data_IF_648025769694
#
_entry.id   IF_648025769694
#
_cell.length_a   1.000
_cell.length_b   1.000
_cell.length_c   1.000
_cell.angle_alpha   90.00
_cell.angle_beta   90.00
_cell.angle_gamma   90.00
#
_symmetry.space_group_name_H-M   'P 1'
#
loop_
_entity.id
_entity.type
_entity.pdbx_description
1 polymer ?
#
# COMPACT_ATOMS: atom_id res chain seq x y z
N UNK A 1 20.92 -83.85 -3.58
CA UNK A 1 22.38 -83.68 -3.58
C UNK A 1 22.94 -82.94 -4.88
N UNK A 2 24.10 -81.66 -4.52
CA UNK A 2 24.96 -81.38 -5.37
C UNK A 2 24.25 -80.59 -6.65
N UNK A 3 24.28 -79.23 -6.79
CA UNK A 3 25.65 -78.35 -7.06
C UNK A 3 26.05 -78.05 -8.19
N UNK A 4 25.99 -77.05 -8.84
CA UNK A 4 26.37 -75.99 -9.40
C UNK A 4 26.58 -75.38 -10.89
N UNK A 5 25.22 -73.73 -10.78
CA UNK A 5 25.99 -73.24 -10.83
C UNK A 5 26.85 -72.38 -11.94
N UNK A 6 26.08 -71.99 -13.18
CA UNK A 6 26.33 -71.54 -14.16
C UNK A 6 26.48 -69.95 -13.95
N UNK A 7 27.40 -69.51 -14.20
CA UNK A 7 28.22 -68.05 -14.21
C UNK A 7 27.11 -66.96 -15.27
N UNK A 8 26.36 -65.43 -14.74
CA UNK A 8 26.17 -64.94 -15.78
C UNK A 8 26.19 -63.38 -14.96
N UNK A 9 27.05 -62.69 -14.86
CA UNK A 9 27.24 -61.15 -14.05
C UNK A 9 26.14 -60.58 -14.63
N UNK A 10 25.27 -59.64 -13.58
CA UNK A 10 24.67 -58.70 -13.77
C UNK A 10 25.25 -57.50 -12.99
N UNK A 11 25.64 -56.91 -13.57
CA UNK A 11 25.94 -55.35 -12.94
C UNK A 11 24.90 -54.23 -12.76
N UNK A 12 24.80 -54.79 -11.89
CA UNK A 12 23.44 -53.66 -11.40
C UNK A 12 24.09 -52.17 -11.03
N UNK A 13 24.65 -51.44 -12.06
CA UNK A 13 25.11 -49.76 -12.17
C UNK A 13 23.53 -49.42 -11.03
N UNK A 14 23.55 -49.23 -9.88
CA UNK A 14 23.20 -48.59 -8.66
C UNK A 14 22.55 -46.86 -9.23
N UNK A 15 22.05 -46.48 -10.18
CA UNK A 15 21.99 -45.30 -10.13
C UNK A 15 21.15 -44.61 -9.07
N UNK A 16 21.93 -44.18 -8.10
CA UNK A 16 21.60 -43.59 -6.93
C UNK A 16 21.14 -42.13 -7.27
N UNK A 17 19.58 -42.05 -7.77
CA UNK A 17 19.23 -40.77 -8.43
C UNK A 17 18.85 -40.04 -7.01
N UNK A 18 20.05 -38.98 -6.48
CA UNK A 18 20.25 -37.87 -5.81
C UNK A 18 19.67 -37.51 -6.04
N UNK A 19 18.49 -37.17 -6.08
CA UNK A 19 17.15 -36.15 -5.90
C UNK A 19 17.63 -34.46 -5.11
N UNK A 20 18.83 -34.08 -5.91
CA UNK A 20 18.77 -32.90 -4.91
C UNK A 20 17.74 -31.67 -5.18
N UNK A 21 16.90 -31.72 -4.07
CA UNK A 21 16.01 -30.82 -4.17
C UNK A 21 16.57 -29.63 -4.47
N UNK A 22 16.54 -28.55 -5.32
CA UNK A 22 17.11 -27.02 -5.25
C UNK A 22 16.62 -26.59 -4.48
N UNK A 23 16.85 -26.88 -3.49
CA UNK A 23 15.96 -24.84 -2.05
C UNK A 23 16.77 -24.11 -3.26
N UNK A 24 15.35 -23.16 -4.21
CA UNK A 24 16.02 -21.97 -4.23
C UNK A 24 15.74 -21.39 -3.27
N UNK A 25 17.27 -21.51 -2.15
CA UNK A 25 17.74 -20.16 -1.86
C UNK A 25 18.94 -19.18 -2.69
N UNK A 26 17.88 -18.38 -3.63
CA UNK A 26 17.78 -17.58 -3.76
C UNK A 26 18.23 -16.35 -2.69
N UNK A 27 19.20 -16.24 -2.85
CA UNK A 27 20.12 -15.16 -1.53
C UNK A 27 19.00 -14.49 -1.25
N UNK A 28 18.10 -14.24 -0.44
CA UNK A 28 17.49 -13.38 0.27
C UNK A 28 17.60 -12.45 0.80
N UNK A 29 17.89 -11.33 0.05
CA UNK A 29 18.60 -10.27 0.64
C UNK A 29 18.30 -9.58 1.77
N UNK A 30 19.40 -9.00 2.99
CA UNK A 30 20.02 -9.50 3.96
C UNK A 30 18.37 -8.10 4.58
N UNK A 31 18.49 -7.46 3.62
CA UNK A 31 17.11 -6.27 4.14
C UNK A 31 15.78 -6.96 4.17
N UNK A 32 15.51 -7.70 2.81
CA UNK A 32 13.96 -8.38 3.23
C UNK A 32 13.73 -9.18 4.37
N UNK A 33 14.61 -9.87 4.77
CA UNK A 33 15.02 -10.74 5.90
C UNK A 33 14.65 -10.18 7.40
N UNK A 34 14.97 -8.86 7.65
CA UNK A 34 14.77 -7.93 8.26
C UNK A 34 13.44 -7.06 8.44
N UNK A 35 13.02 -7.16 7.24
CA UNK A 35 11.77 -6.12 6.52
C UNK A 35 10.43 -7.48 6.88
N UNK A 36 10.46 -8.55 6.74
CA UNK A 36 9.58 -9.49 7.80
C UNK A 36 9.15 -9.71 8.80
N UNK A 37 10.12 -8.82 9.81
CA UNK A 37 9.85 -8.38 10.95
C UNK A 37 8.54 -6.73 10.90
N UNK A 38 8.36 -6.63 9.91
CA UNK A 38 7.05 -5.28 9.57
C UNK A 38 6.23 -5.93 8.14
N UNK A 39 6.10 -7.04 8.31
CA UNK A 39 5.30 -7.59 7.48
C UNK A 39 5.61 -7.65 5.87
N UNK A 40 6.88 -7.81 5.45
CA UNK A 40 7.33 -7.99 4.43
C UNK A 40 7.19 -9.01 3.73
N UNK A 41 7.19 -9.67 2.75
CA UNK A 41 6.73 -11.21 2.15
C UNK A 41 7.33 -11.02 1.06
N UNK A 42 7.79 -10.25 0.22
CA UNK A 42 8.72 -10.44 -0.76
C UNK A 42 9.24 -8.91 -1.15
N UNK A 43 9.77 -8.48 -1.98
CA UNK A 43 10.82 -6.95 -2.66
C UNK A 43 9.48 -6.23 -2.73
N UNK A 44 8.71 -6.63 -3.38
CA UNK A 44 7.54 -5.14 -3.55
C UNK A 44 7.08 -4.79 -2.15
N UNK A 45 8.04 -5.09 -1.10
CA UNK A 45 7.47 -4.22 0.30
C UNK A 45 8.21 -3.53 -0.09
N UNK A 46 9.33 -3.35 -0.83
CA UNK A 46 10.07 -1.48 -0.77
C UNK A 46 10.12 -1.29 -1.90
N UNK A 47 10.67 -2.29 -3.15
CA UNK A 47 10.45 -2.13 -4.51
C UNK A 47 9.28 -2.08 -5.21
N UNK A 48 9.50 -0.97 -6.43
CA UNK A 48 8.30 -1.29 -7.63
C UNK A 48 8.29 -3.04 -8.35
N UNK A 49 9.48 -3.12 -8.24
CA UNK A 49 9.10 -4.67 -9.35
C UNK A 49 9.72 -5.39 -8.02
N UNK A 50 9.39 -6.92 -8.66
CA UNK A 50 9.68 -7.92 -8.33
C UNK A 50 10.63 -8.44 -7.95
N UNK A 51 11.55 -8.38 -8.59
CA UNK A 51 12.48 -9.06 -8.83
C UNK A 51 13.88 -7.85 -7.52
N UNK A 52 12.88 -7.00 -7.05
CA UNK A 52 13.91 -5.32 -6.33
C UNK A 52 14.84 -4.74 -7.38
N UNK A 53 15.75 -4.12 -6.62
CA UNK A 53 16.45 -3.41 -7.48
C UNK A 53 16.10 -1.89 -7.04
N UNK A 54 17.11 -0.95 -8.44
CA UNK A 54 16.39 1.05 -8.80
C UNK A 54 14.89 0.47 -9.15
N UNK A 55 14.43 1.24 -8.59
CA UNK A 55 12.80 1.94 -8.37
C UNK A 55 11.71 1.48 -7.26
N UNK A 56 11.61 2.33 -5.90
CA UNK A 56 11.02 1.90 -4.88
C UNK A 56 9.74 2.76 -4.97
N UNK A 57 9.28 1.89 -4.07
CA UNK A 57 7.58 2.37 -4.04
C UNK A 57 7.59 3.40 -2.62
N UNK A 58 6.46 4.09 -2.02
CA UNK A 58 6.80 5.43 -1.08
C UNK A 58 7.51 4.71 -0.10
N UNK A 59 7.62 3.56 0.64
CA UNK A 59 7.88 2.83 1.81
C UNK A 59 9.44 3.34 1.39
N UNK A 60 9.95 2.58 0.54
CA UNK A 60 11.46 2.32 0.09
C UNK A 60 12.07 3.88 -0.17
N UNK A 61 11.48 4.86 -0.76
CA UNK A 61 11.73 6.06 -0.59
C UNK A 61 11.53 6.76 0.40
N UNK A 62 10.86 6.44 1.07
CA UNK A 62 10.97 7.13 2.54
C UNK A 62 12.15 6.67 3.18
N UNK A 63 12.45 4.95 3.40
CA UNK A 63 13.42 4.91 4.05
C UNK A 63 14.97 4.97 3.30
N UNK A 64 15.19 5.43 2.48
CA UNK A 64 16.37 6.28 1.77
C UNK A 64 16.37 7.86 2.00
N UNK A 65 15.23 8.29 2.47
CA UNK A 65 14.82 9.91 2.60
C UNK A 65 15.46 9.89 4.22
N UNK A 66 15.10 8.85 4.99
CA UNK A 66 15.35 8.86 6.31
C UNK A 66 17.37 8.42 6.49
N UNK A 67 17.59 7.54 5.80
CA UNK A 67 19.24 7.75 5.63
C UNK A 67 20.23 8.85 5.46
N UNK A 68 19.69 9.78 4.56
CA UNK A 68 20.09 11.01 4.28
C UNK A 68 20.19 11.92 5.17
N UNK A 69 18.44 11.74 5.85
CA UNK A 69 18.30 13.11 7.24
C UNK A 69 19.14 12.28 8.42
N UNK A 70 19.50 10.96 8.61
CA UNK A 70 20.13 10.58 9.93
C UNK A 70 21.56 10.56 9.27
N UNK A 71 22.20 11.06 8.04
CA UNK A 71 23.35 11.05 7.85
C UNK A 71 23.90 9.78 8.26
N UNK A 72 23.02 8.80 8.02
CA UNK A 72 23.70 7.02 7.86
C UNK A 72 24.53 6.21 6.50
N UNK A 73 25.52 5.77 6.98
CA UNK A 73 26.13 5.07 6.24
C UNK A 73 25.64 3.65 4.93
N UNK A 74 24.26 3.32 6.03
CA UNK A 74 23.44 2.49 5.70
C UNK A 74 21.95 3.01 5.87
N UNK A 75 20.94 1.84 5.24
CA UNK A 75 19.53 2.09 5.50
C UNK A 75 19.45 0.96 6.36
N UNK A 76 18.71 1.48 7.68
CA UNK A 76 18.27 0.43 8.40
C UNK A 76 16.78 0.04 8.59
N UNK A 77 16.52 -0.97 8.65
CA UNK A 77 15.29 -1.26 8.36
C UNK A 77 14.16 -1.44 9.45
N UNK A 78 14.62 -1.28 10.90
CA UNK A 78 14.60 -0.80 11.89
C UNK A 78 13.41 0.73 12.13
N UNK A 79 13.95 1.10 11.12
CA UNK A 79 13.37 2.86 10.76
C UNK A 79 11.73 2.66 10.32
N UNK A 80 11.45 1.42 10.14
CA UNK A 80 9.86 1.20 9.61
C UNK A 80 9.07 1.16 10.59
N UNK A 81 9.60 1.18 11.65
CA UNK A 81 8.76 1.09 13.10
C UNK A 81 8.21 2.48 13.15
N UNK A 82 8.79 3.47 12.49
CA UNK A 82 8.35 5.00 12.60
C UNK A 82 7.85 5.28 10.70
N UNK A 83 7.81 4.53 10.02
CA UNK A 83 6.65 4.38 9.08
C UNK A 83 5.36 4.48 9.51
N UNK A 84 4.72 5.26 8.49
CA UNK A 84 3.22 5.35 8.82
C UNK A 84 2.73 5.88 10.39
N UNK A 85 3.47 5.35 11.47
CA UNK A 85 3.04 6.17 12.59
C UNK A 85 3.22 6.88 13.49
N UNK A 86 5.04 7.69 12.69
CA UNK A 86 5.60 8.87 13.46
C UNK A 86 6.32 9.74 12.69
N UNK A 87 6.30 8.85 10.90
CA UNK A 87 7.33 10.04 9.96
C UNK A 87 6.76 11.08 9.41
N UNK A 88 6.18 11.65 9.92
CA UNK A 88 5.89 13.01 8.97
C UNK A 88 6.95 14.46 9.51
N UNK A 89 7.97 14.03 10.55
CA UNK A 89 9.15 14.98 10.49
C UNK A 89 10.56 14.94 10.08
N UNK A 90 10.66 15.85 9.18
CA UNK A 90 12.19 15.64 8.58
C UNK A 90 12.38 15.54 7.55
N UNK A 91 12.07 15.91 6.13
CA UNK A 91 12.94 17.05 5.51
C UNK A 91 11.91 17.72 4.20
N UNK A 92 11.75 19.07 4.64
CA UNK A 92 10.92 19.53 3.73
C UNK A 92 11.55 20.81 3.11
N UNK A 93 11.66 20.82 1.47
CA UNK A 93 12.03 22.31 1.40
C UNK A 93 10.41 23.14 1.31
N UNK A 94 10.83 24.78 1.66
CA UNK A 94 9.91 25.73 1.42
C UNK A 94 9.03 25.46 0.65
N UNK A 95 8.91 24.58 -0.08
CA UNK A 95 7.23 24.09 -1.30
C UNK A 95 6.60 23.23 -0.64
N UNK A 96 7.08 22.41 -0.03
CA UNK A 96 5.99 21.14 0.76
C UNK A 96 6.17 21.47 2.25
N UNK A 97 5.97 22.61 3.21
CA UNK A 97 5.69 23.05 4.08
C UNK A 97 3.72 23.38 3.99
N UNK A 98 3.41 23.47 2.96
CA UNK A 98 1.84 23.39 2.73
C UNK A 98 0.79 21.91 3.17
N UNK A 99 1.62 20.53 3.63
CA UNK A 99 0.84 19.88 2.50
C UNK A 99 0.57 18.48 3.57
N UNK A 100 1.13 18.16 4.46
CA UNK A 100 0.77 17.36 5.52
C UNK A 100 -0.90 17.43 6.02
N UNK A 101 -1.80 16.37 5.78
CA UNK A 101 -3.17 15.87 6.14
C UNK A 101 -3.47 14.37 6.19
N UNK A 102 -2.71 14.12 6.81
CA UNK A 102 -2.42 12.91 7.35
C UNK A 102 -3.80 11.70 7.42
N UNK A 103 -4.84 12.71 7.54
CA UNK A 103 -6.23 12.11 7.15
C UNK A 103 -6.64 11.82 5.70
N UNK A 104 -6.25 13.00 5.08
CA UNK A 104 -6.92 12.78 3.87
C UNK A 104 -5.86 11.66 3.39
N UNK A 105 -4.42 11.77 3.57
CA UNK A 105 -3.71 10.45 2.70
C UNK A 105 -4.36 9.08 3.49
N UNK A 106 -4.30 9.17 4.49
CA UNK A 106 -5.51 7.70 5.19
C UNK A 106 -6.69 7.75 4.28
N UNK A 107 -7.79 8.64 3.73
CA UNK A 107 -8.28 8.60 3.30
C UNK A 107 -7.92 7.94 1.48
N UNK A 108 -7.28 8.11 0.94
CA UNK A 108 -6.57 8.35 -0.34
C UNK A 108 -6.38 6.67 -0.21
N UNK A 109 -5.67 6.22 0.33
CA UNK A 109 -5.08 4.85 0.56
C UNK A 109 -6.37 3.75 0.49
N UNK A 110 -6.97 3.67 0.88
CA UNK A 110 -8.35 3.16 1.33
C UNK A 110 -9.38 3.34 -0.07
N UNK A 111 -9.83 4.67 -0.24
CA UNK A 111 -10.27 5.12 -1.80
C UNK A 111 -9.08 4.02 -3.15
N UNK A 112 -7.87 4.19 -3.03
CA UNK A 112 -7.44 4.03 -3.87
C UNK A 112 -7.23 2.31 -4.14
N UNK A 113 -7.20 1.35 -3.11
CA UNK A 113 -7.42 0.15 -3.17
C UNK A 113 -8.87 -0.43 -3.62
N UNK A 114 -10.11 0.50 -3.59
CA UNK A 114 -11.29 0.10 -4.04
C UNK A 114 -11.51 0.87 -5.36
N UNK A 115 -11.30 1.91 -5.76
CA UNK A 115 -11.69 2.29 -7.10
C UNK A 115 -10.76 2.07 -7.83
N UNK A 116 -9.75 1.53 -8.07
CA UNK A 116 -8.55 1.05 -9.22
C UNK A 116 -9.32 -0.30 -9.53
N UNK A 117 -9.43 -1.42 -8.64
CA UNK A 117 -10.32 -2.78 -8.66
C UNK A 117 -11.83 -2.22 -9.63
N UNK A 118 -12.04 -1.29 -9.19
CA UNK A 118 -13.63 -1.33 -9.79
C UNK A 118 -13.98 -0.95 -10.83
N UNK A 119 -12.80 0.22 -11.34
CA UNK A 119 -12.57 0.25 -12.74
C UNK A 119 -12.37 -1.24 -14.00
N UNK A 120 -11.67 -2.03 -13.46
CA UNK A 120 -12.07 -3.41 -14.11
C UNK A 120 -13.31 -4.37 -14.00
N UNK A 121 -14.66 -3.63 -13.38
CA UNK A 121 -15.47 -4.64 -12.94
C UNK A 121 -15.23 -5.04 -11.29
N UNK A 122 -13.90 -5.47 -10.52
CA UNK A 122 -13.72 -6.16 -9.83
C UNK A 122 -13.98 -5.35 -8.16
N UNK A 123 -15.34 -5.21 -8.00
CA UNK A 123 -16.04 -4.99 -6.74
C UNK A 123 -15.55 -5.24 -5.22
N UNK A 124 -15.24 -6.74 -5.28
CA UNK A 124 -14.89 -7.93 -4.16
C UNK A 124 -14.25 -6.33 -2.94
N UNK A 125 -12.96 -5.62 -3.29
CA UNK A 125 -12.30 -4.81 -2.49
C UNK A 125 -13.31 -3.56 -1.55
N UNK A 126 -14.17 -3.30 -2.63
CA UNK A 126 -15.25 -1.99 -2.09
C UNK A 126 -16.19 -2.49 -1.56
N UNK A 127 -16.78 -3.83 -1.64
CA UNK A 127 -17.63 -4.69 -0.98
C UNK A 127 -17.27 -5.15 0.36
N UNK A 128 -15.81 -5.12 0.78
CA UNK A 128 -14.92 -5.40 1.87
C UNK A 128 -14.61 -3.94 2.66
N UNK A 129 -14.53 -3.46 1.94
CA UNK A 129 -13.36 -2.06 2.57
C UNK A 129 -14.67 -0.57 2.97
N UNK A 130 -15.82 -1.15 2.37
CA UNK A 130 -16.46 0.31 2.45
C UNK A 130 -16.67 1.03 3.96
N UNK A 131 -16.47 0.00 4.85
CA UNK A 131 -17.16 0.61 6.25
C UNK A 131 -15.94 1.48 6.67
N UNK A 132 -14.62 1.07 6.30
CA UNK A 132 -13.35 1.44 6.48
C UNK A 132 -13.24 2.42 5.69
N UNK A 133 -13.51 2.70 4.47
CA UNK A 133 -13.55 3.85 3.88
C UNK A 133 -14.62 5.00 4.28
N UNK A 134 -15.81 4.84 4.62
CA UNK A 134 -16.47 5.62 6.01
C UNK A 134 -16.23 6.03 6.80
N UNK A 135 -15.50 5.16 7.36
CA UNK A 135 -14.85 5.77 8.98
C UNK A 135 -13.77 6.41 8.91
N UNK A 136 -12.82 6.34 7.52
CA UNK A 136 -11.57 7.15 7.33
C UNK A 136 -11.85 8.92 7.10
N UNK A 137 -13.08 8.70 6.26
CA UNK A 137 -14.15 10.26 5.41
C UNK A 137 -14.09 10.67 6.86
N UNK A 138 -14.88 10.01 7.74
CA UNK A 138 -15.31 10.81 9.32
C UNK A 138 -13.98 11.37 9.97
N UNK A 139 -12.90 10.40 10.20
CA UNK A 139 -11.92 10.96 10.67
C UNK A 139 -11.19 11.96 10.09
N UNK A 140 -11.29 12.15 8.92
CA UNK A 140 -10.85 13.04 7.81
C UNK A 140 -11.49 14.34 8.05
N UNK A 141 -13.30 14.69 8.39
CA UNK A 141 -13.96 15.14 8.87
C UNK A 141 -14.06 16.02 9.70
N UNK A 142 -13.09 15.58 10.73
CA UNK A 142 -13.58 15.81 12.50
C UNK A 142 -12.16 16.27 12.66
N UNK A 143 -10.97 16.11 11.61
CA UNK A 143 -9.34 16.59 11.84
C UNK A 143 -9.29 17.75 11.69
N UNK A 144 -7.97 18.14 12.40
CA UNK A 144 -8.02 19.51 12.18
C UNK A 144 -7.03 19.81 10.66
N UNK A 145 -7.51 20.53 9.83
CA UNK A 145 -6.96 21.24 8.42
C UNK A 145 -5.10 22.10 9.11
N UNK A 146 -4.48 21.20 7.98
CA UNK A 146 -3.48 22.34 7.95
C UNK A 146 -4.03 23.97 7.64
N UNK A 147 -3.34 25.04 8.03
CA UNK A 147 -3.84 26.20 7.83
C UNK A 147 -4.24 27.04 6.90
N UNK A 148 -3.41 25.87 5.33
CA UNK A 148 -3.76 26.27 4.22
C UNK A 148 -4.65 26.16 3.34
N UNK A 149 -5.19 24.97 4.43
CA UNK A 149 -6.53 24.68 3.74
C UNK A 149 -7.93 24.66 4.69
N UNK A 150 -7.75 25.15 5.65
CA UNK A 150 -8.50 25.90 6.62
C UNK A 150 -9.53 27.01 6.08
N UNK A 151 -9.84 26.27 4.64
CA UNK A 151 -11.78 27.36 4.24
C UNK A 151 -12.72 26.79 3.88
N UNK A 152 -13.31 27.32 4.47
CA UNK A 152 -15.21 26.89 4.34
C UNK A 152 -15.41 26.46 2.98
N UNK A 153 -14.98 26.06 1.71
CA UNK A 153 -15.12 25.68 0.86
C UNK A 153 -14.89 23.81 0.31
N UNK A 154 -13.09 24.23 1.17
CA UNK A 154 -13.03 22.47 1.51
C UNK A 154 -13.85 22.10 2.53
N UNK A 155 -13.85 22.57 3.60
CA UNK A 155 -14.81 21.67 5.11
C UNK A 155 -16.22 21.42 4.01
N UNK A 156 -16.35 22.16 3.06
CA UNK A 156 -18.08 21.84 2.73
C UNK A 156 -18.20 20.93 1.92
N UNK A 157 -17.06 20.66 0.97
CA UNK A 157 -17.03 19.33 -0.05
C UNK A 157 -16.57 18.42 1.03
N UNK A 158 -15.56 18.20 2.25
CA UNK A 158 -15.18 17.49 2.84
C UNK A 158 -16.62 16.12 3.40
N UNK A 159 -17.42 17.32 3.99
CA UNK A 159 -18.84 17.03 4.94
C UNK A 159 -19.88 16.53 3.56
N UNK A 160 -19.73 16.28 2.20
CA UNK A 160 -20.51 15.66 1.41
C UNK A 160 -19.46 14.66 0.78
N UNK A 161 -18.57 14.25 0.89
CA UNK A 161 -17.40 12.88 0.94
C UNK A 161 -17.52 12.00 2.12
N UNK A 162 -17.63 12.85 3.16
CA UNK A 162 -18.31 11.81 4.55
C UNK A 162 -19.51 11.59 3.90
N UNK A 163 -20.20 12.49 3.47
CA UNK A 163 -21.90 12.02 3.51
C UNK A 163 -22.14 10.73 2.66
N UNK A 164 -21.67 10.95 1.39
CA UNK A 164 -21.21 10.11 0.32
C UNK A 164 -20.66 8.66 0.58
N UNK A 165 -19.74 8.80 1.54
CA UNK A 165 -18.58 7.40 1.52
C UNK A 165 -19.83 6.65 2.51
N UNK A 166 -20.24 7.50 3.80
CA UNK A 166 -21.23 6.64 4.43
C UNK A 166 -22.10 6.00 3.92
N UNK A 167 -23.09 6.86 2.80
CA UNK A 167 -24.01 6.31 1.70
C UNK A 167 -23.65 5.53 1.64
N UNK A 168 -22.62 5.00 0.51
CA UNK A 168 -22.32 3.81 -0.12
C UNK A 168 -21.96 2.61 0.09
N UNK A 169 -21.33 2.61 2.38
CA UNK A 169 -21.02 1.91 2.79
C UNK A 169 -22.48 1.21 3.39
N UNK A 170 -23.52 2.06 3.91
CA UNK A 170 -24.85 1.43 4.13
C UNK A 170 -25.74 0.95 2.56
N UNK A 171 -25.45 1.41 1.52
CA UNK A 171 -25.94 0.74 0.73
C UNK A 171 -24.98 -0.67 0.30
N UNK A 172 -24.01 -0.80 0.24
CA UNK A 172 -23.30 -2.33 0.19
C UNK A 172 -23.85 -2.93 1.31
N UNK A 173 -24.32 -2.20 2.53
CA UNK A 173 -24.50 -3.38 3.35
C UNK A 173 -26.06 -3.63 3.33
N UNK A 174 -26.40 -3.17 2.61
CA UNK A 174 -28.00 -3.17 2.44
C UNK A 174 -27.95 -3.94 1.09
N UNK A 175 -27.43 -4.64 0.27
CA UNK A 175 -27.31 -5.24 -1.05
C UNK A 175 -27.09 -4.36 -1.93
N UNK A 176 -26.88 -3.29 -2.00
CA UNK A 176 -26.66 -2.79 -3.61
C UNK A 176 -25.98 -3.11 -4.27
N UNK A 177 -26.78 -3.30 -5.52
CA UNK A 177 -26.50 -3.81 -6.91
C UNK A 177 -24.95 -3.23 -7.51
N UNK A 178 -24.66 -3.79 -8.42
CA UNK A 178 -22.79 -3.64 -8.70
C UNK A 178 -22.90 -2.11 -9.55
N UNK A 179 -24.15 -1.85 -10.12
CA UNK A 179 -24.30 -0.56 -11.43
C UNK A 179 -24.09 0.61 -10.16
N UNK A 180 -24.72 0.36 -8.98
CA UNK A 180 -25.03 1.70 -7.72
C UNK A 180 -23.72 1.56 -6.95
N UNK A 181 -23.15 0.27 -7.09
CA UNK A 181 -21.85 0.52 -5.94
C UNK A 181 -20.88 1.18 -7.15
N UNK A 182 -20.76 0.77 -8.50
CA UNK A 182 -19.85 1.54 -8.93
C UNK A 182 -19.97 3.15 -9.44
N UNK A 183 -21.76 3.74 -9.61
CA UNK A 183 -21.84 4.96 -9.33
C UNK A 183 -21.44 5.66 -8.52
N UNK A 184 -21.88 5.24 -7.38
CA UNK A 184 -21.20 5.94 -5.76
C UNK A 184 -20.45 6.02 -6.15
N UNK A 185 -19.18 4.76 -6.32
CA UNK A 185 -17.87 4.91 -6.01
C UNK A 185 -17.34 5.84 -6.59
N UNK A 186 -17.08 5.77 -8.18
CA UNK A 186 -17.40 6.97 -8.94
C UNK A 186 -17.36 8.08 -8.47
N UNK A 187 -18.64 8.82 -8.15
CA UNK A 187 -18.84 10.23 -7.68
C UNK A 187 -18.06 10.33 -6.42
N UNK A 188 -17.73 9.47 -5.68
CA UNK A 188 -17.24 9.77 -4.17
C UNK A 188 -15.51 10.01 -4.53
N UNK A 189 -14.86 9.07 -5.47
CA UNK A 189 -13.60 9.32 -6.43
C UNK A 189 -13.83 10.98 -6.62
N UNK A 190 -14.47 11.49 -7.32
CA UNK A 190 -14.25 12.70 -8.28
C UNK A 190 -14.60 13.94 -7.05
N UNK A 191 -15.38 13.57 -5.78
CA UNK A 191 -15.87 14.46 -4.54
C UNK A 191 -14.06 14.54 -4.21
N UNK A 192 -13.39 14.20 -4.21
CA UNK A 192 -12.22 13.51 -3.75
C UNK A 192 -11.20 14.00 -4.55
N UNK A 193 -10.97 14.27 -5.83
CA UNK A 193 -10.43 15.71 -6.62
C UNK A 193 -11.23 16.84 -6.75
N UNK A 194 -12.34 16.79 -6.13
CA UNK A 194 -12.80 18.32 -6.31
C UNK A 194 -12.18 19.04 -5.13
N UNK A 195 -12.13 18.16 -3.67
CA UNK A 195 -11.09 18.69 -2.53
C UNK A 195 -9.79 19.04 -2.77
N UNK A 196 -8.87 17.49 -3.38
CA UNK A 196 -7.64 18.23 -4.32
C UNK A 196 -7.43 19.43 -5.00
N UNK A 197 -8.38 20.19 -6.14
CA UNK A 197 -8.48 21.02 -6.30
C UNK A 197 -8.65 21.97 -5.69
N UNK A 198 -9.66 22.28 -4.84
CA UNK A 198 -9.62 23.46 -4.15
C UNK A 198 -8.66 23.53 -3.19
N UNK A 199 -7.71 22.43 -2.55
CA UNK A 199 -6.56 22.71 -1.95
C UNK A 199 -5.14 23.22 -2.81
N UNK A 200 -5.60 22.95 -4.30
CA UNK A 200 -4.28 23.27 -5.23
C UNK A 200 -4.60 24.56 -5.00
N UNK A 201 -5.84 25.43 -5.16
CA UNK A 201 -6.49 26.79 -5.52
C UNK A 201 -5.73 26.98 -4.27
N UNK A 202 -6.25 27.11 -3.07
CA UNK A 202 -5.94 27.78 -1.74
C UNK A 202 -4.27 27.69 -1.37
N UNK A 203 -3.52 26.80 -2.43
CA UNK A 203 -1.79 26.56 -2.14
C UNK A 203 -2.01 27.55 -2.87
N UNK A 204 -2.26 28.20 -3.95
CA UNK A 204 -1.61 29.07 -4.76
C UNK A 204 -2.25 30.52 -4.44
N UNK A 205 -3.21 30.77 -3.62
CA UNK A 205 -3.50 32.05 -2.88
C UNK A 205 -2.66 32.27 -1.91
N UNK A 206 -2.05 31.24 -1.12
CA UNK A 206 -0.93 31.77 -0.25
C UNK A 206 0.87 31.41 -0.84
N UNK A 207 0.94 31.63 -1.77
CA UNK A 207 1.76 32.01 -2.25
C UNK A 207 2.25 33.23 -3.07
#
# INVERSE_FOLDING_TARGET
MNHKIIKSSIAIALATLVSLSVINTQAYPPFLKQATKFGAKDCTFCHKQPEGGEGWNKRGTWLIAEKDKRKADKIDVAWLSEYGDKAAATTASAAQASEQWAELDNFHEVMSQTFHPAEEGKLQPIRKLAGELAARAKQWLDSKPPKVYDAPEIKAILVKLNAESKALGDGIAKGANDEQIKKDLTALHDRFHEIMGACREEKKKHQ
#
